data_IF_326221994442
#
_entry.id   IF_326221994442
#
_cell.length_a   1.000
_cell.length_b   1.000
_cell.length_c   1.000
_cell.angle_alpha   90.00
_cell.angle_beta   90.00
_cell.angle_gamma   90.00
#
_symmetry.space_group_name_H-M   'P 1'
#
loop_
_entity.id
_entity.type
_entity.pdbx_description
1 polymer ?
#
# COMPACT_ATOMS: atom_id res chain seq x y z
N UNK A 1 -12.12 7.55 4.02
CA UNK A 1 -11.21 7.17 5.10
C UNK A 1 -9.69 7.74 5.08
N UNK A 2 -9.08 8.45 5.90
CA UNK A 2 -7.66 8.93 5.68
C UNK A 2 -6.72 7.80 5.59
N UNK A 3 -5.85 7.82 5.50
CA UNK A 3 -4.25 7.12 5.63
C UNK A 3 -3.98 6.29 6.85
N UNK A 4 -3.88 7.53 7.24
CA UNK A 4 -3.59 7.18 8.73
C UNK A 4 -4.37 6.58 9.62
N UNK A 5 -6.38 6.77 9.23
CA UNK A 5 -7.33 6.41 9.99
C UNK A 5 -6.94 4.51 9.43
N UNK A 6 -6.86 4.68 8.36
CA UNK A 6 -6.47 3.13 7.35
C UNK A 6 -5.43 2.10 8.55
N UNK A 7 -4.31 2.50 7.86
CA UNK A 7 -3.42 2.22 9.02
C UNK A 7 -3.44 1.88 10.57
N UNK A 8 -4.10 2.36 11.09
CA UNK A 8 -4.58 2.38 12.92
C UNK A 8 -5.47 1.14 12.63
N UNK A 9 -6.46 1.36 11.49
CA UNK A 9 -7.79 -0.06 11.93
C UNK A 9 -6.89 -1.03 11.21
N UNK A 10 -6.00 -1.58 10.33
CA UNK A 10 -4.99 -2.49 9.81
C UNK A 10 -4.00 -3.16 10.93
N UNK A 11 -3.65 -2.04 12.24
CA UNK A 11 -2.59 -1.89 13.09
C UNK A 11 -3.57 -2.61 14.31
N UNK A 12 -4.89 -2.32 14.40
CA UNK A 12 -5.97 -2.81 15.67
C UNK A 12 -6.29 -4.64 15.07
N UNK A 13 -6.64 -4.25 14.26
CA UNK A 13 -6.94 -5.75 14.14
C UNK A 13 -5.75 -7.03 13.73
N UNK A 14 -4.95 -6.36 13.40
CA UNK A 14 -3.76 -7.53 13.04
C UNK A 14 -1.64 -7.35 13.43
N UNK A 15 -1.51 -6.29 14.33
CA UNK A 15 -0.66 -6.12 14.73
C UNK A 15 0.36 -7.47 15.54
N UNK A 16 -0.57 -7.40 16.54
CA UNK A 16 -0.14 -9.18 17.28
C UNK A 16 -0.08 -10.30 16.62
N UNK A 17 -0.78 -10.40 15.64
CA UNK A 17 -0.23 -11.40 14.78
C UNK A 17 0.59 -11.16 13.96
N UNK A 18 0.76 -10.05 13.52
CA UNK A 18 2.18 -9.71 12.07
C UNK A 18 3.56 -9.75 12.93
N UNK A 19 3.53 -9.12 14.37
CA UNK A 19 4.59 -8.76 15.31
C UNK A 19 4.96 -10.62 15.02
N UNK A 20 4.02 -11.54 15.69
CA UNK A 20 4.58 -12.93 15.85
C UNK A 20 5.09 -13.58 14.57
N UNK A 21 4.43 -12.81 13.02
CA UNK A 21 4.86 -13.75 12.15
C UNK A 21 6.13 -13.20 11.77
N UNK A 22 6.90 -11.68 11.88
CA UNK A 22 7.85 -10.99 11.54
C UNK A 22 7.57 -10.16 10.69
N UNK A 23 8.95 -9.22 10.37
CA UNK A 23 8.65 -8.31 9.17
C UNK A 23 8.81 -9.16 8.19
N UNK A 24 10.02 -10.00 7.81
CA UNK A 24 10.39 -10.50 6.54
C UNK A 24 9.36 -11.45 6.00
N UNK A 25 8.94 -12.38 6.54
CA UNK A 25 7.51 -13.01 6.37
C UNK A 25 6.65 -11.97 6.24
N UNK A 26 6.42 -11.09 6.79
CA UNK A 26 4.48 -10.20 6.30
C UNK A 26 5.21 -9.49 4.80
N UNK A 27 6.49 -9.12 4.70
CA UNK A 27 7.13 -8.80 3.75
C UNK A 27 6.26 -9.88 2.18
N UNK A 28 7.15 -11.32 2.57
CA UNK A 28 6.61 -12.15 1.41
C UNK A 28 4.73 -12.14 1.19
N UNK A 29 3.94 -12.26 2.05
CA UNK A 29 2.67 -12.19 1.92
C UNK A 29 2.46 -11.06 1.41
N UNK A 30 3.08 -9.78 1.51
CA UNK A 30 2.47 -8.26 0.31
C UNK A 30 2.96 -9.17 -0.77
N UNK A 31 3.86 -9.31 -1.46
CA UNK A 31 4.50 -9.73 -2.69
C UNK A 31 3.06 -10.66 -3.38
N UNK A 32 2.61 -11.71 -2.50
CA UNK A 32 2.21 -12.67 -2.86
C UNK A 32 0.50 -12.16 -3.32
N UNK A 33 0.26 -11.21 -2.71
CA UNK A 33 -0.88 -10.08 -2.99
C UNK A 33 -0.66 -9.47 -4.60
N UNK A 34 0.49 -9.21 -4.37
CA UNK A 34 0.96 -8.52 -5.88
C UNK A 34 1.23 -9.22 -7.06
N UNK A 35 1.10 -10.76 -6.54
CA UNK A 35 1.02 -11.78 -7.62
C UNK A 35 -0.41 -11.71 -7.79
N UNK A 36 -0.57 -11.99 -6.77
CA UNK A 36 -2.76 -12.40 -7.08
C UNK A 36 -2.85 -11.04 -7.53
N UNK A 37 -2.75 -9.47 -7.70
CA UNK A 37 -3.67 -8.49 -8.44
C UNK A 37 -2.95 -8.61 -9.32
N UNK A 38 -1.62 -8.87 -9.82
CA UNK A 38 -0.87 -9.22 -11.29
C UNK A 38 -2.06 -10.75 -12.15
N UNK A 39 -2.26 -11.55 -11.40
CA UNK A 39 -3.29 -12.39 -11.71
C UNK A 39 -4.27 -12.29 -12.11
N UNK A 40 -5.24 -11.52 -11.26
CA UNK A 40 -6.77 -11.26 -11.80
C UNK A 40 -6.72 -9.81 -12.76
N UNK A 41 -5.92 -8.97 -12.70
CA UNK A 41 -5.31 -8.35 -14.38
C UNK A 41 -5.08 -8.43 -15.42
N UNK A 42 -4.36 -9.57 -15.03
CA UNK A 42 -3.82 -10.26 -16.87
C UNK A 42 -5.18 -11.21 -17.20
N UNK A 43 -5.82 -11.85 -16.42
CA UNK A 43 -7.70 -12.09 -16.52
C UNK A 43 -8.53 -11.65 -16.90
N UNK A 44 -8.27 -10.20 -16.64
CA UNK A 44 -9.55 -9.51 -17.17
C UNK A 44 -10.62 -9.72 -16.14
N UNK A 45 -10.43 -10.05 -15.30
CA UNK A 45 -11.20 -9.97 -13.86
C UNK A 45 -11.17 -9.25 -12.95
N UNK A 46 -12.37 -8.27 -13.54
CA UNK A 46 -12.18 -6.92 -13.05
C UNK A 46 -12.71 -6.38 -11.65
N UNK A 47 -13.77 -7.47 -11.16
CA UNK A 47 -14.06 -7.76 -9.88
C UNK A 47 -13.31 -8.02 -8.78
N UNK A 48 -12.02 -8.62 -9.05
CA UNK A 48 -11.33 -9.05 -8.50
C UNK A 48 -10.52 -8.72 -8.09
N UNK A 49 -9.66 -7.62 -9.37
CA UNK A 49 -8.90 -6.73 -9.23
C UNK A 49 -8.68 -5.48 -7.78
N UNK A 50 -10.00 -4.94 -7.62
CA UNK A 50 -10.59 -4.05 -6.88
C UNK A 50 -10.50 -4.87 -5.50
N UNK A 51 -10.33 -6.13 -5.26
CA UNK A 51 -10.38 -6.47 -4.09
C UNK A 51 -8.71 -6.72 -4.11
N UNK A 52 -7.61 -7.11 -4.64
CA UNK A 52 -6.61 -7.94 -4.62
C UNK A 52 -5.82 -6.16 -4.46
N UNK A 53 -6.01 -5.46 -5.30
CA UNK A 53 -5.62 -3.77 -4.61
C UNK A 53 -5.81 -3.50 -3.28
N UNK A 54 -7.04 -3.89 -2.49
CA UNK A 54 -7.31 -3.73 -1.18
C UNK A 54 -6.24 -4.66 -0.37
N UNK A 55 -5.80 -5.70 -0.63
CA UNK A 55 -5.16 -6.56 -0.07
C UNK A 55 -3.89 -6.28 0.04
N UNK A 56 -3.52 -5.51 -1.11
CA UNK A 56 -2.01 -5.16 -1.49
C UNK A 56 -1.70 -4.02 -0.43
N UNK A 57 -3.00 -3.12 -0.71
CA UNK A 57 -3.13 -1.43 0.79
C UNK A 57 -3.31 -2.08 1.92
N UNK A 58 -3.89 -3.04 1.99
CA UNK A 58 -3.94 -3.97 4.09
C UNK A 58 -2.23 -4.55 4.72
N UNK A 59 -1.97 -4.96 3.28
CA UNK A 59 -0.46 -5.82 3.67
C UNK A 59 0.84 -4.87 3.73
N UNK A 60 0.86 -3.76 2.89
CA UNK A 60 1.63 -2.59 2.66
C UNK A 60 2.01 -1.81 4.34
N UNK A 61 -0.02 -1.93 4.92
CA UNK A 61 -0.34 -1.03 6.52
C UNK A 61 0.44 -1.67 7.08
N UNK A 62 0.37 -3.51 7.44
CA UNK A 62 0.93 -3.90 8.21
C UNK A 62 2.40 -4.26 8.04
N UNK A 63 2.90 -4.26 7.28
CA UNK A 63 4.59 -3.69 7.49
C UNK A 63 4.83 -2.60 7.99
N UNK A 64 3.86 -1.08 7.31
CA UNK A 64 4.15 -0.05 8.29
C UNK A 64 4.16 0.04 9.56
N UNK A 65 3.10 -0.87 10.02
CA UNK A 65 3.38 -0.62 11.01
C UNK A 65 4.05 -1.39 11.99
N UNK A 66 4.61 -2.84 11.60
CA UNK A 66 6.14 -3.70 11.66
C UNK A 66 7.09 -2.74 12.01
N UNK A 67 7.21 -1.62 11.15
CA UNK A 67 8.46 -0.90 10.99
C UNK A 67 8.59 0.63 11.66
N UNK A 68 7.16 0.68 12.08
CA UNK A 68 7.13 2.06 12.95
C UNK A 68 7.19 2.91 11.69
N UNK A 69 6.88 2.77 10.61
CA UNK A 69 6.52 3.99 9.43
C UNK A 69 4.71 4.45 9.58
N UNK A 70 5.18 6.05 9.26
CA UNK A 70 3.72 6.67 9.32
C UNK A 70 3.30 6.94 7.80
N UNK A 71 2.68 6.20 6.59
CA UNK A 71 2.05 6.25 5.69
C UNK A 71 2.00 7.62 5.19
N UNK A 72 0.73 7.80 5.88
CA UNK A 72 0.66 9.59 5.26
C UNK A 72 1.16 10.09 5.62
N UNK A 73 2.09 10.54 6.32
CA UNK A 73 3.28 11.29 6.60
C UNK A 73 4.17 11.24 5.34
N UNK A 74 4.58 9.78 4.94
CA UNK A 74 5.82 9.78 4.18
C UNK A 74 5.28 10.14 2.41
N UNK A 75 3.91 10.29 2.56
CA UNK A 75 2.99 10.07 0.96
C UNK A 75 2.94 11.50 1.29
N UNK A 76 2.58 12.42 2.21
CA UNK A 76 2.50 13.77 1.98
C UNK A 76 4.06 14.42 1.91
N UNK A 77 5.09 13.86 2.47
CA UNK A 77 6.29 14.30 2.01
C UNK A 77 6.60 14.24 0.82
N UNK A 78 6.28 12.70 0.03
CA UNK A 78 6.88 12.73 -1.35
C UNK A 78 6.08 13.33 -2.06
N UNK A 79 4.78 13.44 -2.47
CA UNK A 79 3.75 13.83 -2.85
C UNK A 79 2.65 14.69 -2.13
N UNK A 80 3.38 16.08 -1.93
CA UNK A 80 2.44 17.37 -1.68
C UNK A 80 1.72 18.52 -2.71
N UNK A 81 0.56 17.22 -3.24
CA UNK A 81 -0.39 17.96 -4.29
C UNK A 81 0.21 18.09 -5.29
N UNK A 82 1.70 18.18 -5.38
CA UNK A 82 2.01 17.88 -6.79
C UNK A 82 2.65 17.36 -7.80
N UNK A 83 3.48 17.00 -8.81
CA UNK A 83 4.13 15.86 -9.43
C UNK A 83 5.43 16.34 -8.91
N UNK A 84 6.12 15.19 -7.65
CA UNK A 84 7.66 15.27 -7.27
C UNK A 84 8.65 15.95 -7.79
N UNK A 85 8.52 15.84 -9.34
CA UNK A 85 9.45 15.89 -10.38
C UNK A 85 9.48 17.37 -10.84
N UNK A 86 7.79 17.75 -11.53
CA UNK A 86 7.92 19.12 -12.29
C UNK A 86 7.27 19.84 -11.45
N UNK A 87 7.37 19.84 -10.45
CA UNK A 87 5.79 20.57 -9.51
C UNK A 87 4.73 21.20 -9.83
N UNK A 88 4.16 20.47 -10.99
CA UNK A 88 2.90 20.63 -11.55
C UNK A 88 1.66 19.60 -10.95
N UNK A 89 0.42 20.55 -10.92
CA UNK A 89 -0.50 19.37 -11.22
C UNK A 89 -1.95 19.96 -12.02
N UNK A 90 -1.80 19.36 -13.51
CA UNK A 90 -1.76 18.18 -13.73
C UNK A 90 -0.01 18.12 -14.12
N UNK A 91 0.58 16.94 -13.83
CA UNK A 91 2.12 16.51 -14.73
C UNK A 91 2.18 16.83 -16.09
N UNK A 92 3.24 17.43 -16.00
CA UNK A 92 3.95 17.87 -17.87
C UNK A 92 4.73 17.16 -17.78
N UNK A 93 5.78 16.24 -17.27
CA UNK A 93 7.29 15.55 -17.38
C UNK A 93 6.76 14.51 -18.14
N UNK A 94 7.66 14.50 -19.59
CA UNK A 94 7.58 13.88 -20.81
C UNK A 94 7.46 12.48 -20.11
N UNK A 95 6.93 11.77 -21.04
CA UNK A 95 6.41 10.01 -21.04
C UNK A 95 7.79 9.23 -21.25
N UNK A 96 7.96 8.29 -20.19
CA UNK A 96 8.99 7.66 -20.35
C UNK A 96 8.80 5.93 -19.84
#
# INVERSE_FOLDING_TARGET
>A
MEIKAFQNLIREIYLARDARRGADKTFLWLLEEVGELTRAYRRGETANVGREMADVIAWLASMANLLNIDLEYELLKKYPQTCPLCLSSPCVCPFR
#
